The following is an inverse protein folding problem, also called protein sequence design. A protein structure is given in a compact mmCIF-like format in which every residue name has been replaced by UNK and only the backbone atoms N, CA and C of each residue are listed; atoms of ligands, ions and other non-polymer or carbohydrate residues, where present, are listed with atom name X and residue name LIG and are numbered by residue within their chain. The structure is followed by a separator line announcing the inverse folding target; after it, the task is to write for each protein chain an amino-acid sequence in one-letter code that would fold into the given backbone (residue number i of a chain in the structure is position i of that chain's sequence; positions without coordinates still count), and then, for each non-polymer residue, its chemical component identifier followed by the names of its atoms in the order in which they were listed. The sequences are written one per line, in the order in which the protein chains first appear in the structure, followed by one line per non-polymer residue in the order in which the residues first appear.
data_IF_635517053575
#
_entry.id   IF_635517053575
#
_cell.length_a   1.000
_cell.length_b   1.000
_cell.length_c   1.000
_cell.angle_alpha   90.00
_cell.angle_beta   90.00
_cell.angle_gamma   90.00
#
_symmetry.space_group_name_H-M   'P 1'
#
loop_
_entity.id
_entity.type
_entity.pdbx_description
1 polymer ?
#
# COMPACT_ATOMS: atom_id res chain seq x y z
N UNK A 1 -3.29 -37.68 13.42
CA UNK A 1 -2.89 -37.24 14.75
C UNK A 1 -1.78 -38.34 15.45
N UNK A 2 -1.98 -39.37 16.27
CA UNK A 2 -1.48 -40.77 16.59
C UNK A 2 0.04 -41.09 15.66
N UNK A 3 -0.31 -41.33 14.92
CA UNK A 3 0.53 -41.65 13.64
C UNK A 3 1.86 -40.46 13.40
N UNK A 4 1.50 -39.32 13.24
CA UNK A 4 2.42 -37.57 13.63
C UNK A 4 2.66 -38.02 14.79
N UNK A 5 2.84 -38.15 15.64
CA UNK A 5 3.13 -37.96 17.06
C UNK A 5 4.15 -39.08 17.65
N UNK A 6 3.54 -40.24 16.69
CA UNK A 6 4.62 -41.44 17.18
C UNK A 6 5.44 -41.70 16.03
N UNK A 7 5.45 -40.75 14.78
CA UNK A 7 6.78 -40.21 13.56
C UNK A 7 7.17 -39.47 14.29
N UNK A 8 6.94 -38.44 14.78
CA UNK A 8 7.89 -37.26 15.57
C UNK A 8 8.27 -37.87 16.91
N UNK A 9 8.15 -38.78 17.59
CA UNK A 9 9.03 -39.43 18.76
C UNK A 9 10.06 -39.94 18.87
N UNK A 10 9.68 -41.18 17.58
CA UNK A 10 10.40 -42.00 16.85
C UNK A 10 11.77 -40.78 16.38
N UNK A 11 11.34 -40.36 15.13
CA UNK A 11 12.29 -39.19 14.93
C UNK A 11 13.08 -38.10 15.51
N UNK A 12 12.25 -37.58 16.82
CA UNK A 12 12.88 -36.84 17.81
C UNK A 12 14.14 -37.51 18.79
N UNK A 13 13.51 -38.83 18.87
CA UNK A 13 14.88 -39.89 19.78
C UNK A 13 16.09 -39.88 19.16
N UNK A 14 16.05 -40.09 17.99
CA UNK A 14 17.29 -40.29 17.21
C UNK A 14 18.09 -39.08 16.93
N UNK A 15 17.40 -37.74 16.26
CA UNK A 15 18.01 -36.59 16.82
C UNK A 15 18.37 -35.95 18.45
N UNK A 16 17.74 -36.17 18.95
CA UNK A 16 17.84 -35.89 20.24
C UNK A 16 19.56 -36.78 20.66
N UNK A 17 19.85 -37.81 20.39
CA UNK A 17 20.31 -39.51 20.59
C UNK A 17 21.84 -38.32 19.60
N UNK A 18 21.60 -38.32 18.84
CA UNK A 18 22.48 -37.38 18.03
C UNK A 18 23.13 -36.56 18.72
N UNK A 19 21.84 -35.45 18.82
CA UNK A 19 22.88 -34.12 19.68
C UNK A 19 23.47 -34.30 20.94
N UNK A 20 23.21 -34.99 21.88
CA UNK A 20 23.36 -36.02 22.62
C UNK A 20 25.26 -36.80 22.58
N UNK A 21 25.31 -37.56 21.53
CA UNK A 21 26.75 -37.65 21.02
C UNK A 21 27.59 -36.86 20.60
N UNK A 22 26.94 -35.26 19.62
CA UNK A 22 27.81 -34.26 19.26
C UNK A 22 28.38 -33.57 21.15
N UNK A 23 27.33 -33.37 21.91
CA UNK A 23 27.42 -32.95 23.09
C UNK A 23 28.81 -33.36 23.72
N UNK A 24 28.47 -35.02 23.75
CA UNK A 24 30.02 -35.77 24.68
C UNK A 24 31.03 -35.38 24.16
N UNK A 25 31.11 -35.37 22.93
CA UNK A 25 32.23 -35.19 22.37
C UNK A 25 32.80 -33.20 22.47
N UNK A 26 32.47 -32.46 23.15
CA UNK A 26 32.39 -31.43 23.11
C UNK A 26 33.68 -30.52 23.96
N UNK A 27 33.57 -31.91 25.43
CA UNK A 27 35.39 -31.14 25.75
C UNK A 27 36.25 -32.04 25.21
N UNK A 28 35.99 -32.74 24.35
CA UNK A 28 37.11 -33.53 23.51
C UNK A 28 37.39 -32.72 22.41
N UNK A 29 36.84 -31.57 21.93
CA UNK A 29 36.94 -30.35 21.09
C UNK A 29 36.06 -31.04 19.89
N UNK A 30 34.78 -31.26 20.25
CA UNK A 30 33.94 -31.15 19.15
C UNK A 30 32.71 -29.83 19.13
N UNK A 31 33.15 -28.53 19.90
CA UNK A 31 32.56 -27.72 20.40
C UNK A 31 31.99 -26.68 18.73
N UNK A 32 33.11 -26.68 18.03
CA UNK A 32 32.73 -25.64 17.16
C UNK A 32 31.54 -26.28 16.34
N UNK A 33 31.09 -27.07 15.63
CA UNK A 33 29.94 -27.36 15.03
C UNK A 33 28.18 -27.22 16.05
N UNK A 34 28.48 -27.32 17.27
CA UNK A 34 26.97 -26.68 17.79
C UNK A 34 26.94 -25.37 18.21
N UNK A 35 28.41 -24.74 18.03
CA UNK A 35 28.23 -23.04 18.45
C UNK A 35 28.03 -22.56 17.36
N UNK A 36 28.81 -23.14 16.10
CA UNK A 36 28.10 -22.37 14.95
C UNK A 36 26.40 -22.50 14.40
N UNK A 37 26.24 -23.90 14.91
CA UNK A 37 24.62 -23.67 14.45
C UNK A 37 23.54 -22.97 15.81
N UNK A 38 23.99 -22.68 16.59
CA UNK A 38 23.33 -22.24 17.46
C UNK A 38 23.69 -20.55 17.27
N UNK A 39 24.57 -20.34 17.14
CA UNK A 39 24.91 -19.10 16.42
C UNK A 39 24.14 -18.22 15.40
N UNK A 40 24.28 -19.12 14.17
CA UNK A 40 23.45 -18.92 12.73
C UNK A 40 22.01 -18.92 13.59
N UNK A 41 21.43 -20.24 13.99
CA UNK A 41 20.08 -20.25 14.74
C UNK A 41 19.62 -18.71 15.32
N UNK A 42 20.71 -18.12 16.32
CA UNK A 42 19.69 -17.01 16.73
C UNK A 42 20.48 -15.60 16.09
N UNK A 43 21.03 -15.86 15.02
CA UNK A 43 20.78 -14.91 14.21
C UNK A 43 19.63 -14.68 13.50
N UNK A 44 19.32 -16.27 13.02
CA UNK A 44 17.76 -16.15 12.21
C UNK A 44 16.70 -16.15 13.10
N UNK A 45 16.75 -16.31 14.18
CA UNK A 45 15.48 -16.26 15.20
C UNK A 45 15.27 -14.59 15.79
N UNK A 46 16.15 -13.93 15.20
CA UNK A 46 16.85 -12.08 15.74
C UNK A 46 15.89 -11.70 14.81
N UNK A 47 16.35 -12.37 13.37
CA UNK A 47 16.11 -11.77 12.35
C UNK A 47 14.46 -12.23 11.75
N UNK A 48 13.85 -13.35 12.04
CA UNK A 48 12.56 -13.60 12.26
C UNK A 48 11.94 -12.82 13.00
N UNK A 49 11.97 -12.94 14.37
CA UNK A 49 11.29 -11.95 14.88
C UNK A 49 11.30 -10.39 14.62
N UNK A 50 12.34 -9.92 14.81
CA UNK A 50 12.55 -8.48 13.81
C UNK A 50 11.54 -8.23 12.75
N UNK A 51 11.53 -8.86 11.88
CA UNK A 51 10.69 -8.91 10.82
C UNK A 51 9.30 -9.09 11.15
N UNK A 52 9.25 -10.29 11.63
CA UNK A 52 7.80 -10.50 12.14
C UNK A 52 7.49 -9.73 13.27
N UNK A 53 7.90 -8.79 14.10
CA UNK A 53 7.25 -7.44 14.84
C UNK A 53 7.63 -6.02 13.78
N UNK A 54 8.17 -5.94 13.01
CA UNK A 54 8.24 -5.20 12.22
C UNK A 54 6.57 -5.34 11.56
N UNK A 55 6.62 -6.35 10.99
CA UNK A 55 4.97 -6.78 9.71
C UNK A 55 3.97 -6.24 10.72
N UNK A 56 3.97 -6.80 12.15
CA UNK A 56 2.79 -6.32 12.80
C UNK A 56 2.92 -5.42 13.49
N UNK A 57 3.75 -4.71 13.55
CA UNK A 57 3.78 -2.84 13.53
C UNK A 57 3.20 -2.16 12.37
N UNK A 58 3.65 -2.85 11.17
CA UNK A 58 2.95 -2.20 9.61
C UNK A 58 1.91 -2.13 9.54
N UNK A 59 1.17 -3.74 10.14
CA UNK A 59 -0.43 -3.89 10.24
C UNK A 59 -1.27 -3.24 10.84
N UNK A 60 -0.34 -2.87 12.79
CA UNK A 60 -1.00 -2.43 13.87
C UNK A 60 -1.10 -0.98 13.18
N UNK A 61 -0.56 -0.29 12.57
CA UNK A 61 0.08 1.55 12.55
C UNK A 61 -0.50 1.34 10.95
N UNK A 62 -1.42 0.53 10.17
CA UNK A 62 -1.98 1.58 9.35
C UNK A 62 -2.97 2.25 9.24
N UNK A 63 -2.70 3.35 9.27
CA UNK A 63 -3.32 4.19 8.92
C UNK A 63 -4.09 4.37 8.06
N UNK A 64 -5.70 4.76 8.57
CA UNK A 64 -7.03 4.13 7.12
C UNK A 64 -6.31 5.93 6.66
N UNK A 65 -6.62 5.74 5.12
CA UNK A 65 -6.44 6.71 4.29
C UNK A 65 -7.42 7.63 4.55
N UNK A 66 -8.55 7.40 5.16
CA UNK A 66 -9.69 8.02 5.57
C UNK A 66 -9.35 9.32 7.13
N UNK A 67 -8.72 8.28 7.50
CA UNK A 67 -8.01 9.40 9.13
C UNK A 67 -6.76 10.14 8.55
N UNK A 68 -6.16 9.78 7.86
CA UNK A 68 -5.23 10.88 7.27
C UNK A 68 -5.57 12.17 6.33
N UNK A 69 -7.07 11.75 5.80
CA UNK A 69 -7.51 12.68 5.02
C UNK A 69 -8.14 13.45 5.90
N UNK A 70 -8.41 13.03 6.77
CA UNK A 70 -9.43 13.93 8.36
C UNK A 70 -8.81 15.10 8.71
N UNK A 71 -7.05 14.56 8.70
CA UNK A 71 -5.54 15.23 9.25
C UNK A 71 -5.38 16.37 8.18
N UNK A 72 -5.65 15.86 7.20
CA UNK A 72 -4.61 16.85 5.87
C UNK A 72 -5.93 17.89 5.61
N UNK A 73 -7.24 17.85 5.92
CA UNK A 73 -8.26 19.06 5.50
C UNK A 73 -7.90 19.80 6.62
N UNK A 74 -7.24 19.66 8.13
CA UNK A 74 -7.07 21.21 8.81
C UNK A 74 -5.99 21.39 8.99
N UNK A 75 -4.37 20.75 7.77
CA UNK A 75 -3.44 21.05 8.13
C UNK A 75 -3.22 22.13 6.61
N UNK A 76 -2.62 23.23 6.77
CA UNK A 76 -2.86 24.03 5.17
C UNK A 76 -1.91 23.87 4.39
N UNK A 77 -2.27 22.36 3.51
CA UNK A 77 -1.09 21.48 2.64
C UNK A 77 -1.49 22.65 1.43
N UNK A 78 0.22 22.99 0.74
CA UNK A 78 0.54 23.89 -0.46
C UNK A 78 -0.08 22.88 -1.63
N UNK A 79 -1.19 23.26 -2.37
CA UNK A 79 -1.28 22.37 -3.34
C UNK A 79 -0.87 22.83 -4.65
N UNK A 80 0.42 22.22 -5.35
CA UNK A 80 0.88 21.99 -6.38
C UNK A 80 0.10 21.67 -7.28
N UNK A 81 -0.15 22.53 -8.94
CA UNK A 81 -0.63 21.97 -9.75
C UNK A 81 0.45 20.61 -10.67
N UNK A 82 -0.96 19.95 -10.75
CA UNK A 82 -0.19 17.87 -10.95
C UNK A 82 -1.23 16.85 -10.46
N UNK A 83 -0.90 15.79 -11.12
CA UNK A 83 -0.72 14.42 -10.48
C UNK A 83 0.30 13.82 -10.24
N UNK A 84 -0.38 13.48 -9.17
CA UNK A 84 0.90 12.49 -8.13
C UNK A 84 0.35 10.76 -7.89
N UNK A 85 1.37 10.17 -8.70
CA UNK A 85 1.10 8.42 -8.34
C UNK A 85 1.84 8.58 -6.68
N UNK A 86 1.35 7.44 -6.26
CA UNK A 86 1.91 6.78 -5.17
C UNK A 86 1.88 5.25 -5.22
N UNK A 87 3.30 4.45 -5.29
CA UNK A 87 2.69 3.65 -5.05
C UNK A 87 3.00 2.63 -3.88
N UNK A 88 2.48 1.80 -4.18
CA UNK A 88 2.03 1.20 -2.71
C UNK A 88 2.00 -0.34 -2.92
N UNK A 89 2.41 -1.41 -1.75
CA UNK A 89 2.23 -2.79 -2.27
C UNK A 89 0.77 -3.29 -0.77
N UNK A 90 0.44 -2.00 -0.20
CA UNK A 90 -0.87 -2.54 0.49
C UNK A 90 -2.26 -2.27 -0.43
N UNK A 91 -3.08 -3.22 -0.26
CA UNK A 91 -5.07 -3.33 -0.22
C UNK A 91 -5.34 -2.47 0.76
N UNK A 92 -4.88 -1.98 1.78
CA UNK A 92 -5.55 -1.94 2.91
C UNK A 92 -5.16 -0.42 3.54
N UNK A 93 -4.38 0.37 3.06
CA UNK A 93 -4.12 1.34 3.34
C UNK A 93 -2.77 2.19 3.31
N UNK A 94 -2.48 3.59 3.02
CA UNK A 94 -1.22 3.89 2.78
C UNK A 94 -0.38 3.71 4.29
N UNK A 95 1.53 3.04 4.01
CA UNK A 95 2.32 3.12 5.12
C UNK A 95 2.13 4.22 6.36
N UNK A 96 2.47 4.19 6.99
CA UNK A 96 2.73 5.13 8.42
C UNK A 96 3.81 6.20 7.95
N UNK A 97 5.10 5.63 7.00
CA UNK A 97 6.07 6.51 6.14
C UNK A 97 5.64 7.63 5.82
N UNK A 98 4.32 7.16 4.67
CA UNK A 98 3.93 8.02 3.99
C UNK A 98 3.09 9.53 5.06
N UNK A 99 2.63 9.04 6.21
CA UNK A 99 1.97 10.32 6.84
C UNK A 99 3.37 10.91 7.45
N UNK A 100 4.63 10.33 8.08
CA UNK A 100 5.47 11.10 8.42
C UNK A 100 6.27 11.89 7.22
N UNK A 101 6.17 11.45 5.85
CA UNK A 101 6.48 12.08 4.64
C UNK A 101 5.62 13.00 4.19
N UNK A 102 4.59 13.66 4.77
CA UNK A 102 4.06 14.34 4.93
C UNK A 102 4.10 15.71 5.58
N UNK A 103 3.88 15.12 6.98
CA UNK A 103 4.28 15.75 7.74
C UNK A 103 5.44 17.23 8.02
N UNK A 104 6.47 16.40 7.10
CA UNK A 104 7.82 17.04 7.08
C UNK A 104 7.56 17.89 5.56
N UNK A 105 7.16 17.03 4.07
CA UNK A 105 7.22 17.96 3.17
C UNK A 105 5.77 18.36 2.76
N UNK A 106 5.11 19.47 3.24
CA UNK A 106 3.60 20.21 2.98
C UNK A 106 2.86 20.19 1.30
N UNK A 107 3.98 19.84 0.36
CA UNK A 107 3.66 19.87 -0.69
C UNK A 107 2.93 18.97 -1.69
N UNK A 108 1.73 19.17 -1.94
CA UNK A 108 0.90 17.69 -2.34
C UNK A 108 0.10 18.19 -3.99
N UNK A 109 0.24 17.12 -5.36
CA UNK A 109 -0.26 17.09 -5.86
C UNK A 109 -1.99 17.10 -6.15
N UNK A 110 -2.68 18.19 -6.95
CA UNK A 110 -3.97 18.65 -6.78
C UNK A 110 -4.98 17.30 -7.07
N UNK A 111 -4.25 16.48 -7.67
CA UNK A 111 -5.10 14.93 -7.49
C UNK A 111 -3.63 14.05 -7.30
N UNK A 112 -4.24 13.28 -6.18
CA UNK A 112 -3.24 12.06 -6.12
C UNK A 112 -4.21 10.49 -6.00
N UNK A 113 -3.75 9.78 -6.70
CA UNK A 113 -3.15 8.27 -7.06
C UNK A 113 -2.74 7.38 -6.47
N UNK A 114 -3.56 6.34 -5.48
CA UNK A 114 -2.57 5.71 -4.88
C UNK A 114 -2.86 4.45 -5.21
N UNK A 115 -1.79 3.94 -6.34
CA UNK A 115 -2.02 2.94 -6.87
C UNK A 115 -0.87 1.43 -6.15
N UNK A 116 -1.79 0.61 -6.05
CA UNK A 116 -1.48 -0.63 -5.22
C UNK A 116 -1.28 -2.22 -6.39
N UNK A 117 -0.08 -2.59 -6.33
CA UNK A 117 -0.09 -3.66 -7.38
C UNK A 117 -0.34 -4.94 -6.93
N UNK A 118 -1.14 -5.70 -6.86
CA UNK A 118 -1.56 -7.08 -6.18
C UNK A 118 -1.40 -7.74 -7.40
N UNK A 119 -0.38 -9.42 -6.93
CA UNK A 119 -0.28 -10.15 -7.61
C UNK A 119 -1.39 -11.74 -7.00
N UNK A 120 -2.43 -11.77 -7.21
CA UNK A 120 -3.28 -12.66 -7.13
C UNK A 120 -2.65 -14.11 -7.85
N UNK A 121 -2.90 -14.98 -6.91
CA UNK A 121 -2.30 -16.63 -7.49
C UNK A 121 -2.90 -17.74 -8.65
N UNK A 122 -3.48 -16.55 -9.45
CA UNK A 122 -4.14 -16.81 -11.02
C UNK A 122 -3.32 -16.71 -12.09
N UNK A 123 -3.20 -17.31 -13.34
CA UNK A 123 -2.21 -17.22 -14.23
C UNK A 123 -2.11 -15.98 -15.04
N UNK A 124 -3.78 -15.67 -15.09
CA UNK A 124 -4.29 -14.41 -15.59
C UNK A 124 -5.39 -13.59 -15.29
N UNK A 125 -5.38 -12.78 -15.22
CA UNK A 125 -6.64 -11.98 -14.75
C UNK A 125 -7.12 -11.31 -16.18
N UNK A 126 -8.90 -11.29 -15.93
CA UNK A 126 -9.56 -10.75 -17.14
C UNK A 126 -9.13 -9.13 -17.11
N UNK A 127 -8.91 -8.80 -17.93
CA UNK A 127 -8.51 -6.85 -17.87
C UNK A 127 -9.71 -6.10 -17.71
N UNK A 128 -10.93 -6.39 -17.49
CA UNK A 128 -12.11 -5.23 -16.55
C UNK A 128 -12.04 -5.68 -15.12
N UNK A 129 -10.67 -6.40 -14.78
CA UNK A 129 -10.82 -6.69 -12.99
C UNK A 129 -9.34 -6.19 -12.76
N UNK A 130 -8.49 -6.27 -14.16
CA UNK A 130 -7.16 -5.68 -13.65
C UNK A 130 -6.71 -4.19 -13.31
N UNK A 131 -7.90 -3.48 -13.71
CA UNK A 131 -7.67 -2.19 -13.17
C UNK A 131 -8.90 -1.69 -12.35
N UNK A 132 -8.80 -1.50 -10.65
CA UNK A 132 -10.07 -1.76 -9.69
C UNK A 132 -9.99 0.03 -9.19
N UNK A 133 -10.44 0.81 -9.72
CA UNK A 133 -10.10 2.42 -9.41
C UNK A 133 -11.45 2.56 -8.64
N UNK A 134 -11.42 3.21 -7.68
CA UNK A 134 -11.85 3.68 -6.09
C UNK A 134 -11.89 5.15 -5.62
N UNK A 135 -12.88 5.92 -4.93
CA UNK A 135 -12.67 6.90 -4.58
C UNK A 135 -12.04 6.93 -3.04
N UNK A 136 -11.07 7.65 -2.31
CA UNK A 136 -11.34 7.54 -1.00
C UNK A 136 -11.55 8.50 -0.02
N UNK A 137 -12.20 8.69 1.08
CA UNK A 137 -13.18 9.66 1.70
C UNK A 137 -13.63 10.50 0.73
N UNK A 138 -14.28 11.77 0.96
CA UNK A 138 -15.28 12.68 0.74
C UNK A 138 -14.88 13.15 -0.43
N UNK A 139 -16.10 13.75 -1.29
CA UNK A 139 -15.74 14.40 -2.93
C UNK A 139 -14.87 15.38 -3.20
N UNK A 140 -14.46 15.90 -2.07
CA UNK A 140 -13.83 17.15 -1.87
C UNK A 140 -12.09 16.95 -1.83
N UNK A 141 -11.70 16.23 -1.71
CA UNK A 141 -10.38 15.65 -1.21
C UNK A 141 -9.53 14.91 -2.43
N UNK A 142 -10.40 14.98 -4.16
CA UNK A 142 -9.96 14.36 -4.90
C UNK A 142 -8.42 13.23 -4.71
N UNK A 143 -8.68 12.36 -4.28
CA UNK A 143 -7.87 11.20 -3.62
C UNK A 143 -8.59 10.10 -4.41
N UNK A 144 -7.83 9.04 -4.73
CA UNK A 144 -8.66 8.16 -5.74
C UNK A 144 -7.47 7.07 -5.22
N UNK A 145 -7.84 5.84 -5.19
CA UNK A 145 -7.40 4.35 -5.33
C UNK A 145 -7.28 3.28 -6.69
N UNK A 146 -6.47 3.07 -7.01
CA UNK A 146 -6.01 2.15 -8.26
C UNK A 146 -5.40 0.88 -7.54
N UNK A 147 -6.49 -0.08 -7.23
CA UNK A 147 -5.73 -1.58 -7.42
C UNK A 147 -5.69 -2.09 -8.84
N UNK A 148 -4.11 -2.13 -9.15
CA UNK A 148 -3.94 -3.06 -10.18
C UNK A 148 -3.37 -4.37 -10.16
N UNK A 149 -4.35 -5.40 -10.77
CA UNK A 149 -3.90 -7.10 -10.40
C UNK A 149 -3.69 -7.18 -11.51
N UNK A 150 -2.64 -8.42 -11.62
CA UNK A 150 -1.69 -9.11 -11.82
C UNK A 150 -1.51 -10.40 -12.41
N UNK A 151 -1.87 -11.25 -12.96
CA UNK A 151 -1.29 -12.67 -13.04
C UNK A 151 0.05 -13.07 -13.04
N UNK A 152 0.46 -14.19 -12.19
CA UNK A 152 1.69 -14.62 -12.31
C UNK A 152 2.28 -15.44 -13.51
N UNK A 153 1.64 -15.24 -14.37
CA UNK A 153 2.01 -15.83 -15.69
C UNK A 153 1.77 -14.34 -16.69
N UNK A 154 1.64 -13.28 -16.22
CA UNK A 154 1.37 -12.12 -17.11
C UNK A 154 2.68 -11.37 -17.57
N UNK A 155 3.09 -10.84 -18.61
CA UNK A 155 4.48 -9.94 -18.77
C UNK A 155 4.24 -9.14 -17.90
N UNK A 156 5.45 -9.11 -16.94
CA UNK A 156 5.36 -7.73 -15.98
C UNK A 156 6.44 -6.85 -16.81
N UNK A 157 6.26 -5.36 -16.85
CA UNK A 157 7.17 -4.47 -17.20
C UNK A 157 6.67 -4.53 -18.93
N UNK A 158 5.03 -3.40 -19.65
CA UNK A 158 5.96 -2.57 -20.31
C UNK A 158 5.23 -1.26 -19.52
N UNK A 159 6.46 -0.93 -18.82
CA UNK A 159 6.26 0.09 -18.01
C UNK A 159 6.02 1.76 -18.36
N UNK A 160 6.40 1.49 -20.04
CA UNK A 160 6.02 2.86 -20.52
C UNK A 160 4.20 3.08 -21.08
N UNK A 161 4.03 2.03 -21.25
CA UNK A 161 2.29 1.71 -22.00
C UNK A 161 1.67 1.56 -20.55
N UNK A 162 2.00 1.19 -19.51
CA UNK A 162 1.44 1.28 -18.00
C UNK A 162 0.81 2.28 -17.77
N UNK A 163 1.66 3.35 -17.66
CA UNK A 163 1.42 4.58 -16.94
C UNK A 163 0.09 5.58 -17.63
N UNK A 164 0.33 5.38 -18.73
CA UNK A 164 -0.80 5.78 -19.81
C UNK A 164 -2.05 5.22 -20.04
N UNK A 165 -2.00 3.75 -19.73
CA UNK A 165 -3.37 3.03 -19.46
C UNK A 165 -3.91 3.24 -18.27
N UNK A 166 -3.34 3.52 -17.49
CA UNK A 166 -3.60 3.41 -15.83
C UNK A 166 -4.53 5.29 -15.86
N UNK A 167 -3.26 6.05 -16.43
CA UNK A 167 -4.23 7.49 -16.75
C UNK A 167 -5.39 7.61 -17.11
N UNK A 168 -5.16 6.94 -18.24
CA UNK A 168 -7.29 6.76 -19.00
C UNK A 168 -7.86 6.44 -18.21
N UNK A 169 -7.50 4.84 -18.04
CA UNK A 169 -8.52 4.60 -16.97
C UNK A 169 -9.24 5.50 -15.55
N UNK A 170 -8.05 6.13 -14.89
CA UNK A 170 -8.52 6.92 -13.75
C UNK A 170 -9.01 7.83 -14.89
N UNK A 171 -8.78 8.47 -15.46
CA UNK A 171 -9.50 9.64 -16.41
C UNK A 171 -10.95 9.18 -16.75
N UNK A 172 -11.17 8.34 -17.40
CA UNK A 172 -12.58 7.36 -17.43
C UNK A 172 -13.10 7.47 -16.66
N UNK A 173 -12.85 7.04 -15.58
CA UNK A 173 -13.33 6.87 -13.96
C UNK A 173 -13.93 8.24 -13.62
N UNK A 174 -12.98 9.38 -13.57
CA UNK A 174 -13.24 10.50 -13.19
C UNK A 174 -14.53 11.14 -14.34
N UNK A 175 -14.60 11.27 -15.27
CA UNK A 175 -15.62 11.72 -16.18
C UNK A 175 -16.65 10.68 -16.14
N UNK A 176 -16.39 9.64 -15.57
CA UNK A 176 -18.17 8.48 -15.31
C UNK A 176 -18.91 9.04 -14.09
N UNK A 177 -18.24 10.06 -13.23
CA UNK A 177 -18.74 10.39 -12.17
C UNK A 177 -18.75 11.62 -11.98
N UNK A 178 -19.86 12.15 -12.92
CA UNK A 178 -20.26 14.25 -12.39
C UNK A 178 -20.70 13.69 -11.03
N UNK A 179 -19.67 14.90 -10.51
CA UNK A 179 -19.69 15.27 -9.19
C UNK A 179 -21.36 15.99 -8.84
N UNK A 180 -21.75 15.29 -8.20
CA UNK A 180 -23.63 16.18 -7.88
C UNK A 180 -22.75 17.66 -7.95
N UNK A 181 -23.19 18.58 -8.58
CA UNK A 181 -23.51 20.10 -8.41
C UNK A 181 -23.72 20.36 -6.88
N UNK A 182 -22.91 20.67 -6.21
CA UNK A 182 -23.61 21.18 -4.59
C UNK A 182 -24.81 21.76 -4.90
N UNK A 183 -25.46 21.21 -4.34
CA UNK A 183 -27.31 21.17 -4.21
C UNK A 183 -27.28 22.91 -4.46
N UNK A 184 -27.80 23.76 -5.39
CA UNK A 184 -28.94 24.89 -5.22
C UNK A 184 -29.63 24.74 -4.08
N UNK A 185 -30.07 24.86 -2.73
CA UNK A 185 -30.45 25.30 -2.01
C UNK A 185 -31.18 26.99 -2.64
N UNK A 186 -32.04 26.99 -3.17
CA UNK A 186 -32.80 28.62 -3.34
C UNK A 186 -33.56 28.50 -1.64
N UNK A 187 -32.99 29.62 -0.67
CA UNK A 187 -33.32 30.86 -0.15
C UNK A 187 -33.07 31.53 -0.26
N UNK A 188 -34.37 32.82 -0.26
CA UNK A 188 -34.00 34.22 -0.88
C UNK A 188 -33.63 35.22 -0.23
N UNK A 189 -33.03 36.35 -1.07
CA UNK A 189 -32.77 37.35 -1.28
C UNK A 189 -32.74 38.25 -0.03
N UNK A 190 -31.93 39.09 0.10
CA UNK A 190 -31.48 39.94 -0.11
C UNK A 190 -30.07 41.08 -0.09
N UNK A 191 -29.36 41.61 -1.19
CA UNK A 191 -28.59 42.65 -1.82
C UNK A 191 -27.38 42.82 -1.27
N UNK A 192 -26.85 43.64 -2.57
CA UNK A 192 -25.46 44.68 -2.58
C UNK A 192 -24.07 43.99 -2.35
N UNK A 193 -23.26 44.41 -3.48
CA UNK A 193 -22.05 44.82 -3.56
C UNK A 193 -20.69 43.45 -4.11
N UNK A 194 -20.66 44.09 -5.28
CA UNK A 194 -19.45 44.21 -6.17
C UNK A 194 -18.69 42.74 -6.07
N UNK A 195 -17.70 42.51 -7.18
CA UNK A 195 -16.20 42.48 -7.52
C UNK A 195 -16.52 40.86 -7.66
N UNK A 196 -15.39 40.57 -8.73
CA UNK A 196 -14.34 39.40 -9.47
C UNK A 196 -15.36 38.53 -10.37
N UNK A 197 -15.65 38.24 -11.45
CA UNK A 197 -15.56 37.69 -12.37
C UNK A 197 -14.10 36.18 -12.24
N UNK A 198 -13.67 36.10 -11.44
CA UNK A 198 -13.08 34.58 -11.38
C UNK A 198 -13.51 33.41 -12.27
N UNK A 199 -13.17 33.24 -13.41
CA UNK A 199 -13.41 32.49 -14.42
C UNK A 199 -13.25 30.89 -13.94
N UNK A 200 -13.55 30.15 -14.30
CA UNK A 200 -13.78 28.58 -13.69
C UNK A 200 -13.25 27.99 -14.67
N UNK A 201 -11.99 28.22 -14.45
CA UNK A 201 -11.07 27.00 -15.61
C UNK A 201 -11.42 25.67 -15.28
N UNK A 202 -12.16 25.20 -16.57
CA UNK A 202 -11.88 23.44 -16.44
C UNK A 202 -10.92 22.82 -16.24
N UNK A 203 -10.84 22.01 -14.61
CA UNK A 203 -9.50 21.23 -14.93
C UNK A 203 -9.63 20.44 -15.51
N UNK A 204 -10.53 19.92 -16.76
CA UNK A 204 -10.36 19.02 -17.93
C UNK A 204 -9.61 19.30 -18.90
N UNK A 205 -9.61 20.74 -19.59
CA UNK A 205 -8.81 21.30 -20.41
C UNK A 205 -7.44 20.96 -20.09
N UNK A 206 -6.95 21.68 -18.73
CA UNK A 206 -5.47 21.04 -18.57
C UNK A 206 -4.84 20.08 -18.99
N UNK A 207 -5.61 18.82 -18.68
CA UNK A 207 -5.37 17.27 -18.97
C UNK A 207 -5.31 17.29 -20.55
N UNK A 208 -6.11 17.59 -21.56
CA UNK A 208 -6.23 17.43 -22.58
C UNK A 208 -4.51 17.82 -23.26
N UNK A 209 -3.97 18.95 -23.16
CA UNK A 209 -3.21 19.80 -23.40
C UNK A 209 -1.70 19.61 -23.60
N UNK A 210 -1.35 18.37 -22.83
CA UNK A 210 0.32 17.45 -22.69
C UNK A 210 -0.55 16.20 -23.10
#
# INVERSE_FOLDING_TARGET
VLWATLFAAGFGSMELLYLSACLAKVPHGGWLPPLLSLATLLVMSAWHYGTAKKQEYELQNKVCLDHFIGLSSGMGLVRVPGVGFVYSDSVAGVSPMFAHFVTNFPAFHRVLVFVSLQTPTVPKVPPEERFLVGRIGRPEHRMFRCVVRYGYKEGRWDHFNFEDQLLVKVMEFLQMQPFPCAGGKRLGKEEAGDEEEKEAEDPIAFLKKN
#
